data_IF_827976704342
#
_entry.id   IF_827976704342
#
_cell.length_a   1.000
_cell.length_b   1.000
_cell.length_c   1.000
_cell.angle_alpha   90.00
_cell.angle_beta   90.00
_cell.angle_gamma   90.00
#
_symmetry.space_group_name_H-M   'P 1'
#
loop_
_entity.id
_entity.type
_entity.pdbx_description
1 polymer ?
#
# COMPACT_ATOMS: atom_id res chain seq x y z
N UNK A 1 1.79 -29.88 -10.31
CA UNK A 1 0.99 -29.52 -11.83
C UNK A 1 1.03 -27.89 -11.71
N UNK A 2 1.14 -27.04 -10.58
CA UNK A 2 0.75 -25.51 -10.32
C UNK A 2 1.93 -24.90 -10.05
N UNK A 3 3.42 -25.57 -9.79
CA UNK A 3 4.47 -24.95 -9.22
C UNK A 3 4.98 -23.41 -10.21
N UNK A 4 4.34 -23.53 -11.66
CA UNK A 4 4.72 -22.07 -12.24
C UNK A 4 4.15 -20.55 -11.91
N UNK A 5 2.92 -21.46 -11.97
CA UNK A 5 1.39 -20.69 -11.15
C UNK A 5 1.56 -19.56 -9.56
N UNK A 6 2.33 -20.64 -9.41
CA UNK A 6 2.46 -20.53 -7.17
C UNK A 6 3.75 -19.60 -7.61
N UNK A 7 4.25 -19.10 -8.25
CA UNK A 7 5.49 -18.51 -8.09
C UNK A 7 5.74 -17.39 -9.08
N UNK A 8 4.53 -17.43 -9.89
CA UNK A 8 5.18 -16.07 -10.47
C UNK A 8 4.54 -15.19 -9.96
N UNK A 9 4.83 -13.78 -10.35
CA UNK A 9 4.53 -12.44 -9.98
C UNK A 9 3.21 -11.84 -10.02
N UNK A 10 2.79 -12.17 -11.65
CA UNK A 10 1.66 -12.03 -12.03
C UNK A 10 0.65 -12.65 -11.79
N UNK A 11 0.62 -13.81 -11.19
CA UNK A 11 -0.86 -15.10 -10.04
C UNK A 11 -2.04 -14.00 -9.81
N UNK A 12 -1.54 -12.95 -8.83
CA UNK A 12 -2.81 -12.56 -8.04
C UNK A 12 -3.33 -11.48 -8.99
N UNK A 13 -3.19 -11.41 -9.94
CA UNK A 13 -4.16 -10.53 -11.11
C UNK A 13 -4.56 -11.37 -11.67
N UNK A 14 -4.11 -12.73 -12.15
CA UNK A 14 -4.06 -14.16 -13.03
C UNK A 14 -5.28 -14.68 -12.54
N UNK A 15 -5.57 -14.93 -11.43
CA UNK A 15 -6.19 -15.77 -10.24
C UNK A 15 -7.73 -14.60 -10.20
N UNK A 16 -7.90 -13.93 -10.76
CA UNK A 16 -8.87 -13.00 -10.42
C UNK A 16 -9.95 -13.40 -11.86
N UNK A 17 -8.83 -13.24 -12.98
CA UNK A 17 -9.43 -13.08 -14.33
C UNK A 17 -10.73 -13.97 -14.30
N UNK A 18 -10.03 -15.28 -14.39
CA UNK A 18 -11.30 -16.75 -14.45
C UNK A 18 -12.61 -16.24 -13.80
N UNK A 19 -12.46 -16.32 -12.17
CA UNK A 19 -13.63 -16.08 -11.62
C UNK A 19 -14.46 -15.28 -11.61
N UNK A 20 -14.30 -14.36 -12.39
CA UNK A 20 -15.02 -12.78 -12.32
C UNK A 20 -14.54 -12.64 -13.94
N UNK A 21 -14.15 -13.24 -14.75
CA UNK A 21 -14.78 -13.53 -16.23
C UNK A 21 -13.91 -12.10 -16.93
N UNK A 22 -13.06 -11.63 -16.49
CA UNK A 22 -12.57 -10.63 -16.92
C UNK A 22 -11.51 -10.32 -18.00
N UNK A 23 -12.04 -9.75 -18.99
CA UNK A 23 -11.63 -9.39 -20.46
C UNK A 23 -11.04 -8.02 -21.03
N UNK A 24 -11.25 -6.87 -20.04
CA UNK A 24 -10.01 -6.16 -19.99
C UNK A 24 -8.61 -6.14 -19.86
N UNK A 25 -7.77 -4.72 -19.62
CA UNK A 25 -6.41 -5.41 -19.09
C UNK A 25 -6.24 -6.46 -17.53
N UNK A 26 -5.03 -6.58 -18.20
CA UNK A 26 -4.80 -7.78 -16.36
C UNK A 26 -3.45 -7.92 -16.77
N UNK A 27 -2.75 -7.28 -15.37
CA UNK A 27 -1.32 -7.44 -15.49
C UNK A 27 -1.19 -6.89 -13.66
N UNK A 28 0.30 -7.27 -13.08
CA UNK A 28 0.54 -7.20 -11.39
C UNK A 28 1.93 -6.19 -11.71
N UNK A 29 2.12 -5.34 -10.45
CA UNK A 29 2.48 -4.34 -10.82
C UNK A 29 3.98 -5.06 -9.06
N UNK A 30 4.81 -4.46 -9.63
CA UNK A 30 5.68 -4.88 -8.64
C UNK A 30 6.82 -3.88 -8.18
N UNK A 31 6.48 -3.06 -6.86
CA UNK A 31 6.86 -1.96 -6.21
C UNK A 31 6.90 -2.39 -4.90
N UNK A 32 7.32 -3.41 -3.96
CA UNK A 32 7.41 -3.50 -2.50
C UNK A 32 5.90 -3.20 -1.69
N UNK A 33 6.21 -3.05 -0.76
CA UNK A 33 5.49 -2.03 0.25
C UNK A 33 4.28 -1.09 -0.44
N UNK A 34 4.59 -0.26 -1.59
CA UNK A 34 3.67 0.81 -2.21
C UNK A 34 2.72 -0.02 -3.30
N UNK A 35 2.98 -1.08 -3.65
CA UNK A 35 2.66 -2.66 -4.98
C UNK A 35 1.04 -1.88 -4.88
N UNK A 36 0.38 -2.08 -3.90
CA UNK A 36 -1.02 -2.14 -3.76
C UNK A 36 -1.62 -0.55 -3.94
N UNK A 37 -0.87 0.09 -3.50
CA UNK A 37 -1.41 1.77 -4.08
C UNK A 37 -0.89 2.00 -5.45
N UNK A 38 0.20 1.79 -6.37
CA UNK A 38 0.20 1.88 -7.42
C UNK A 38 -0.79 1.33 -8.22
N UNK A 39 -1.08 0.05 -7.52
CA UNK A 39 -2.47 -0.70 -8.66
C UNK A 39 -3.46 -0.06 -8.60
N UNK A 40 -3.94 0.29 -7.15
CA UNK A 40 -5.17 1.33 -7.31
C UNK A 40 -5.13 3.04 -7.90
N UNK A 41 -3.99 3.07 -8.04
CA UNK A 41 -3.96 4.74 -8.67
C UNK A 41 -3.62 4.16 -10.13
N UNK A 42 -2.80 3.30 -10.61
CA UNK A 42 -3.34 3.06 -11.91
C UNK A 42 -4.05 2.71 -12.35
N UNK A 43 -5.05 1.64 -12.07
CA UNK A 43 -6.45 1.65 -12.22
C UNK A 43 -7.33 2.68 -12.38
N UNK A 44 -7.30 3.68 -11.36
CA UNK A 44 -8.10 4.81 -11.42
C UNK A 44 -7.66 5.92 -12.44
N UNK A 45 -6.26 5.90 -12.98
CA UNK A 45 -5.81 6.66 -13.74
C UNK A 45 -6.79 6.24 -15.37
N UNK A 46 -6.52 4.54 -15.68
CA UNK A 46 -7.10 3.84 -16.77
C UNK A 46 -8.07 4.33 -17.10
N UNK A 47 -9.31 4.34 -15.62
CA UNK A 47 -10.72 4.45 -15.86
C UNK A 47 -10.47 6.35 -16.31
N UNK A 48 -10.21 7.28 -15.47
CA UNK A 48 -10.08 8.16 -16.03
C UNK A 48 -9.39 9.00 -17.21
N UNK A 49 -9.06 8.06 -18.30
CA UNK A 49 -8.61 8.20 -19.48
C UNK A 49 -9.68 7.48 -20.26
N UNK A 50 -10.95 6.91 -19.96
CA UNK A 50 -11.60 5.87 -20.39
C UNK A 50 -11.10 4.85 -20.85
N UNK A 51 -10.46 4.04 -20.63
CA UNK A 51 -9.72 2.76 -20.98
C UNK A 51 -10.28 1.53 -20.46
N UNK A 52 -10.81 1.62 -19.12
CA UNK A 52 -11.86 1.03 -18.77
C UNK A 52 -12.75 1.53 -17.80
N UNK A 53 -13.94 0.90 -17.58
CA UNK A 53 -14.86 1.58 -16.67
C UNK A 53 -14.97 0.87 -15.15
N UNK A 54 -14.69 -0.74 -15.24
CA UNK A 54 -14.30 -0.98 -14.06
C UNK A 54 -13.07 -1.74 -13.49
N UNK A 55 -12.46 -1.57 -13.07
CA UNK A 55 -11.01 -2.40 -12.68
C UNK A 55 -10.80 -2.76 -10.78
N UNK A 56 -10.67 -3.73 -10.43
CA UNK A 56 -10.11 -4.58 -9.62
C UNK A 56 -8.52 -4.16 -9.08
N UNK A 57 -8.43 -3.72 -8.14
CA UNK A 57 -6.93 -3.07 -7.96
C UNK A 57 -6.59 -3.46 -6.41
N UNK A 58 -5.43 -3.45 -6.14
CA UNK A 58 -5.26 -4.33 -4.36
C UNK A 58 -4.03 -5.13 -4.33
N UNK A 59 -3.88 -5.64 -3.79
CA UNK A 59 -2.46 -6.43 -3.13
C UNK A 59 -2.56 -7.60 -2.22
N UNK A 60 -1.81 -8.82 -2.68
CA UNK A 60 -1.72 -9.39 -1.28
C UNK A 60 -0.19 -9.87 -0.93
N UNK A 61 -0.15 -10.68 0.02
CA UNK A 61 1.17 -11.12 0.28
C UNK A 61 1.22 -12.23 1.24
N UNK A 62 1.80 -13.28 1.16
CA UNK A 62 2.00 -14.43 1.93
C UNK A 62 2.98 -14.45 2.64
N UNK A 63 2.63 -14.84 3.86
CA UNK A 63 3.37 -15.10 4.73
C UNK A 63 4.21 -16.66 4.54
N UNK A 64 5.80 -16.22 4.20
CA UNK A 64 6.96 -17.23 4.43
C UNK A 64 7.69 -16.96 4.78
N UNK A 65 8.50 -17.99 5.39
CA UNK A 65 9.84 -17.83 6.27
C UNK A 65 10.73 -17.40 5.51
N UNK A 66 11.21 -17.70 3.90
CA UNK A 66 11.76 -17.21 3.09
C UNK A 66 12.28 -15.62 3.24
N UNK A 67 10.98 -15.10 3.00
CA UNK A 67 10.98 -13.67 3.30
C UNK A 67 11.18 -13.04 4.60
N UNK A 68 10.92 -13.76 5.81
CA UNK A 68 11.08 -13.63 7.23
C UNK A 68 12.73 -13.31 7.01
N UNK A 69 13.48 -14.83 6.79
CA UNK A 69 14.83 -14.81 6.57
C UNK A 69 15.41 -13.74 6.19
N UNK A 70 14.97 -13.01 4.95
CA UNK A 70 15.43 -12.19 4.36
C UNK A 70 15.40 -10.40 4.64
N UNK A 71 14.46 -10.30 5.90
CA UNK A 71 14.55 -9.22 6.63
C UNK A 71 14.93 -8.97 8.09
N UNK A 72 15.55 -10.57 8.26
CA UNK A 72 16.00 -10.52 9.61
C UNK A 72 17.36 -10.00 9.25
N UNK A 73 17.93 -10.61 8.77
CA UNK A 73 19.10 -10.18 7.78
C UNK A 73 19.31 -8.86 7.73
N UNK A 74 18.63 -8.05 7.20
CA UNK A 74 18.34 -6.34 7.04
C UNK A 74 18.43 -6.13 8.67
N UNK A 75 18.49 -6.85 9.38
CA UNK A 75 17.85 -6.31 10.95
C UNK A 75 16.94 -5.30 11.03
N UNK A 76 15.80 -5.56 10.16
CA UNK A 76 14.41 -4.67 9.96
C UNK A 76 13.37 -5.29 11.01
N UNK A 77 13.40 -6.82 11.35
CA UNK A 77 12.38 -7.43 12.09
C UNK A 77 13.01 -6.92 13.88
N UNK A 78 11.60 -6.99 14.10
CA UNK A 78 11.49 -6.91 15.89
C UNK A 78 11.99 -8.10 16.31
N UNK A 79 12.96 -8.28 17.42
CA UNK A 79 13.51 -9.60 18.06
C UNK A 79 13.45 -9.23 19.46
N UNK A 80 13.12 -7.81 20.06
CA UNK A 80 13.34 -8.32 21.61
C UNK A 80 11.74 -8.78 22.24
N UNK A 81 11.02 -8.68 21.44
CA UNK A 81 9.74 -9.34 21.94
C UNK A 81 9.23 -11.26 21.80
N UNK A 82 10.02 -11.58 21.28
CA UNK A 82 9.90 -13.15 20.93
C UNK A 82 8.91 -14.13 22.21
N UNK A 83 9.63 -13.34 23.47
CA UNK A 83 8.87 -13.95 24.21
C UNK A 83 7.74 -13.18 24.96
N UNK A 84 7.36 -12.07 24.13
CA UNK A 84 5.85 -11.38 24.22
C UNK A 84 5.26 -10.99 22.81
N UNK A 85 5.02 -11.95 22.01
CA UNK A 85 5.17 -11.58 20.60
C UNK A 85 3.60 -11.00 20.66
N UNK A 86 2.56 -11.13 21.35
CA UNK A 86 1.44 -10.11 21.35
C UNK A 86 1.98 -9.19 21.51
N UNK A 87 2.97 -7.81 21.90
CA UNK A 87 3.06 -6.99 22.13
C UNK A 87 4.42 -6.36 21.02
N UNK A 88 4.63 -7.14 20.26
CA UNK A 88 5.96 -6.75 18.73
C UNK A 88 5.76 -6.09 18.22
N UNK A 89 4.62 -6.01 17.57
CA UNK A 89 4.07 -5.35 16.17
C UNK A 89 3.62 -3.93 17.31
N UNK A 90 4.31 -2.37 16.94
CA UNK A 90 4.01 -1.42 17.91
C UNK A 90 4.49 0.10 17.59
N UNK A 91 4.42 -0.07 16.01
CA UNK A 91 4.25 1.10 15.02
C UNK A 91 4.24 2.48 15.99
N UNK A 92 5.36 3.46 15.86
CA UNK A 92 5.37 4.92 16.35
C UNK A 92 5.93 4.39 18.52
N UNK A 93 5.59 2.76 18.54
CA UNK A 93 6.20 3.34 20.18
C UNK A 93 7.31 3.46 19.91
N UNK A 94 7.95 4.24 21.56
CA UNK A 94 9.01 4.32 22.20
C UNK A 94 10.07 3.18 22.06
N UNK A 95 9.38 1.91 22.40
CA UNK A 95 10.31 1.22 22.30
C UNK A 95 10.23 -0.11 21.37
N UNK A 96 9.40 0.28 20.05
CA UNK A 96 10.02 -0.35 18.72
C UNK A 96 11.11 -0.81 18.43
N UNK A 97 11.39 -1.87 17.70
CA UNK A 97 12.87 -2.58 17.36
C UNK A 97 12.62 -2.81 16.26
N UNK A 98 11.66 -2.97 15.03
CA UNK A 98 11.58 -3.45 14.32
C UNK A 98 9.91 -4.15 13.73
N UNK A 99 9.74 -4.31 12.30
CA UNK A 99 8.24 -4.83 11.84
C UNK A 99 8.11 -6.74 11.99
N UNK A 100 6.91 -6.72 12.43
CA UNK A 100 6.78 -8.27 12.52
C UNK A 100 5.96 -8.56 11.43
N UNK A 101 6.33 -9.52 10.51
CA UNK A 101 6.09 -9.97 9.52
C UNK A 101 4.77 -10.35 9.36
N UNK A 102 3.60 -10.52 8.49
CA UNK A 102 2.50 -10.80 8.20
C UNK A 102 1.97 -10.91 6.81
N UNK A 103 0.85 -12.11 6.28
CA UNK A 103 0.53 -11.96 5.24
C UNK A 103 -1.04 -11.29 5.42
N UNK A 104 -1.35 -11.48 4.17
CA UNK A 104 -2.75 -10.54 4.37
C UNK A 104 -3.24 -10.36 2.36
N UNK A 105 -4.28 -9.66 2.19
CA UNK A 105 -4.62 -9.32 1.14
C UNK A 105 -5.98 -8.42 1.04
N UNK A 106 -6.16 -7.43 0.29
CA UNK A 106 -7.26 -6.76 -0.01
C UNK A 106 -7.31 -6.01 -1.62
N UNK A 107 -8.13 -5.88 -2.03
CA UNK A 107 -8.89 -5.72 -3.40
C UNK A 107 -10.09 -4.72 -3.05
N UNK A 108 -9.78 -3.49 -3.92
CA UNK A 108 -10.68 -2.81 -4.41
C UNK A 108 -11.48 -2.76 -5.87
N UNK A 109 -12.77 -2.64 -6.19
CA UNK A 109 -13.42 -2.44 -7.32
C UNK A 109 -13.34 -1.14 -7.39
N UNK A 110 -12.71 -0.25 -8.11
CA UNK A 110 -13.05 1.10 -8.83
C UNK A 110 -13.69 0.84 -9.93
N UNK A 111 -14.47 1.92 -10.35
CA UNK A 111 -16.16 2.21 -10.92
C UNK A 111 -16.02 3.56 -11.41
N UNK A 112 -15.94 3.63 -13.07
CA UNK A 112 -16.64 5.01 -13.24
C UNK A 112 -17.36 5.51 -12.74
N UNK A 113 -17.65 6.65 -12.16
CA UNK A 113 -18.61 7.23 -11.39
C UNK A 113 -20.28 7.24 -11.90
N UNK A 114 -20.51 7.57 -13.24
CA UNK A 114 -21.63 7.81 -14.02
C UNK A 114 -22.24 6.25 -14.05
N UNK A 115 -21.21 4.91 -14.55
CA UNK A 115 -21.62 4.13 -14.90
C UNK A 115 -21.82 3.67 -13.41
N UNK A 116 -21.36 3.44 -11.91
CA UNK A 116 -21.64 3.10 -11.24
C UNK A 116 -22.86 3.33 -10.58
N UNK A 117 -23.53 4.52 -10.90
CA UNK A 117 -25.11 5.30 -10.55
C UNK A 117 -25.58 4.88 -11.69
N UNK A 118 -25.64 4.30 -13.14
CA UNK A 118 -26.16 4.21 -13.76
C UNK A 118 -27.26 2.43 -13.86
N UNK A 119 -25.92 1.88 -13.18
CA UNK A 119 -26.31 0.54 -12.60
C UNK A 119 -26.45 0.36 -11.27
N UNK A 120 -27.19 1.48 -10.49
CA UNK A 120 -27.50 2.04 -8.74
C UNK A 120 -26.44 1.21 -7.90
N UNK A 121 -25.23 1.21 -8.03
CA UNK A 121 -23.86 0.53 -7.26
C UNK A 121 -24.39 1.05 -6.04
N UNK A 122 -24.06 0.40 -4.94
CA UNK A 122 -23.61 1.10 -3.62
C UNK A 122 -22.00 1.49 -3.63
N UNK A 123 -21.82 3.10 -3.75
CA UNK A 123 -21.09 3.65 -3.62
C UNK A 123 -20.41 3.33 -1.98
N UNK A 124 -19.00 3.53 -1.52
CA UNK A 124 -18.49 3.24 -0.44
C UNK A 124 -17.56 4.67 -0.41
N UNK A 125 -17.20 4.86 -1.40
CA UNK A 125 -16.06 5.72 -0.88
C UNK A 125 -15.85 6.63 -2.35
N UNK A 126 -15.26 7.63 -2.60
CA UNK A 126 -14.67 8.21 -3.92
C UNK A 126 -13.14 8.29 -4.00
N UNK A 127 -12.22 8.15 -4.98
CA UNK A 127 -11.19 8.42 -4.97
C UNK A 127 -10.84 9.08 -5.27
N UNK A 128 -10.41 10.40 -4.72
CA UNK A 128 -10.15 11.97 -5.54
C UNK A 128 -8.28 12.16 -5.59
N UNK A 129 -7.39 11.42 -4.88
CA UNK A 129 -6.50 11.67 -5.40
C UNK A 129 -5.43 10.58 -5.67
N UNK A 130 -4.45 10.82 -5.79
CA UNK A 130 -3.09 9.54 -6.21
C UNK A 130 -2.13 10.04 -6.19
N UNK A 131 -0.96 10.05 -5.76
CA UNK A 131 0.82 10.27 -5.65
C UNK A 131 1.63 8.86 -5.49
N UNK A 132 2.22 8.84 -6.47
CA UNK A 132 3.74 7.75 -6.52
C UNK A 132 4.80 9.05 -6.75
N UNK A 133 5.79 9.09 -6.09
CA UNK A 133 7.58 9.57 -6.18
C UNK A 133 8.05 8.33 -6.04
N UNK A 134 9.54 8.44 -6.38
CA UNK A 134 10.65 8.04 -6.08
C UNK A 134 11.33 8.93 -5.37
N UNK A 135 11.86 8.60 -3.90
CA UNK A 135 12.63 9.11 -3.29
C UNK A 135 14.03 9.53 -3.63
N UNK A 136 14.50 8.80 -4.64
CA UNK A 136 16.07 8.59 -5.15
C UNK A 136 17.28 9.17 -4.40
N UNK A 137 17.13 8.89 -2.81
CA UNK A 137 18.11 9.26 -1.97
C UNK A 137 18.90 8.02 -1.60
N UNK A 138 18.67 6.88 -0.76
CA UNK A 138 19.19 5.43 -0.53
C UNK A 138 18.31 4.18 -1.19
N UNK A 139 18.44 3.21 -1.42
CA UNK A 139 17.44 1.88 -1.95
C UNK A 139 16.82 1.72 -0.71
N UNK A 140 16.96 1.57 0.46
CA UNK A 140 16.95 1.26 1.78
C UNK A 140 15.95 2.06 2.94
N UNK A 141 16.83 3.40 3.11
CA UNK A 141 16.78 4.19 4.02
C UNK A 141 15.82 5.92 3.44
N UNK A 142 14.53 5.45 4.07
CA UNK A 142 14.06 6.59 3.42
C UNK A 142 14.77 8.03 3.73
N UNK A 143 14.79 9.01 2.95
CA UNK A 143 15.04 10.13 3.63
C UNK A 143 13.73 11.36 3.67
N UNK A 144 12.77 11.06 3.54
CA UNK A 144 11.08 11.43 3.89
C UNK A 144 11.11 12.78 2.64
N UNK A 145 11.75 12.82 1.71
CA UNK A 145 11.09 13.84 1.02
C UNK A 145 10.29 13.50 -0.09
N UNK A 146 10.92 12.15 -0.15
CA UNK A 146 9.76 11.32 -1.55
C UNK A 146 8.72 11.12 -0.98
N UNK A 147 8.15 11.12 -0.02
CA UNK A 147 6.85 10.75 0.76
C UNK A 147 6.37 11.94 1.08
N UNK A 148 6.74 13.19 1.19
CA UNK A 148 6.42 14.58 1.13
C UNK A 148 5.91 14.94 -0.07
N UNK A 149 6.47 14.56 -0.94
CA UNK A 149 6.07 14.76 -2.45
C UNK A 149 5.10 13.63 -2.75
N UNK A 150 4.78 12.68 -2.71
CA UNK A 150 3.81 11.53 -2.45
C UNK A 150 3.01 12.41 -1.83
N UNK A 151 2.72 12.59 -0.76
CA UNK A 151 1.87 13.23 0.08
C UNK A 151 1.22 14.65 -0.51
N UNK A 152 1.82 15.39 -1.05
CA UNK A 152 1.36 16.45 -1.92
C UNK A 152 1.13 16.29 -2.95
N UNK A 153 1.23 15.45 -3.62
CA UNK A 153 0.65 15.04 -5.35
C UNK A 153 -1.00 14.48 -4.91
N UNK A 154 -0.78 13.90 -4.17
CA UNK A 154 -1.93 12.87 -3.84
C UNK A 154 -3.17 14.40 -3.07
N UNK A 155 -2.93 15.00 -2.77
CA UNK A 155 -3.30 16.10 -1.95
C UNK A 155 -3.80 17.08 -2.85
N UNK A 156 -3.11 17.32 -4.05
CA UNK A 156 -3.46 18.40 -4.84
C UNK A 156 -5.41 18.64 -5.61
N UNK A 157 -5.57 16.96 -5.32
CA UNK A 157 -7.22 17.32 -5.56
C UNK A 157 -7.61 17.04 -4.70
N UNK A 158 -7.33 16.82 -3.38
CA UNK A 158 -8.30 16.00 -2.23
C UNK A 158 -8.77 18.24 -1.62
N UNK A 159 -7.78 18.34 -1.74
CA UNK A 159 -7.78 19.84 -0.32
C UNK A 159 -7.62 19.75 0.66
N UNK A 160 -9.13 19.07 1.55
CA UNK A 160 -7.89 18.67 3.13
C UNK A 160 -8.37 17.66 3.29
N UNK A 161 -7.64 17.17 4.43
CA UNK A 161 -7.52 15.51 4.89
C UNK A 161 -8.17 15.66 6.41
N UNK A 162 -8.97 14.26 7.00
CA UNK A 162 -9.29 14.50 8.88
C UNK A 162 -8.71 13.51 9.15
N UNK A 163 -7.27 12.20 8.34
CA UNK A 163 -7.01 11.40 8.92
C UNK A 163 -6.08 10.50 8.06
N UNK A 164 -4.93 9.96 8.76
CA UNK A 164 -4.31 9.09 7.80
C UNK A 164 -3.76 7.90 8.44
N UNK A 165 -4.12 7.09 7.65
CA UNK A 165 -3.58 5.40 7.54
C UNK A 165 -1.79 5.60 7.05
N UNK A 166 -0.63 5.27 8.29
CA UNK A 166 0.70 5.21 7.38
C UNK A 166 0.92 4.31 7.11
N UNK A 167 2.23 4.13 6.66
CA UNK A 167 3.23 2.80 6.59
C UNK A 167 3.19 2.21 7.91
N UNK A 168 3.68 2.57 8.40
CA UNK A 168 3.97 2.43 9.84
C UNK A 168 4.74 1.32 10.33
N UNK A 169 5.66 0.98 9.79
CA UNK A 169 6.73 -0.14 9.76
C UNK A 169 7.30 -0.58 11.14
N UNK A 170 7.12 0.42 12.03
CA UNK A 170 7.45 -0.51 13.67
C UNK A 170 9.06 0.02 13.88
N UNK A 171 9.68 0.49 12.48
CA UNK A 171 11.51 0.56 12.83
C UNK A 171 11.48 1.45 13.20
N UNK A 172 12.64 1.50 13.78
CA UNK A 172 13.25 3.01 14.72
C UNK A 172 13.11 3.87 13.65
N UNK A 173 13.71 4.06 12.26
CA UNK A 173 14.09 5.09 11.64
C UNK A 173 12.81 5.25 10.84
N UNK A 174 12.21 4.30 10.19
CA UNK A 174 11.16 4.47 8.99
C UNK A 174 10.20 5.55 10.18
N UNK A 175 9.53 5.04 11.06
CA UNK A 175 8.49 5.72 11.67
C UNK A 175 8.33 6.67 12.35
N UNK A 176 10.01 7.32 12.60
CA UNK A 176 10.12 8.37 12.76
C UNK A 176 10.26 9.71 11.50
N UNK A 177 11.13 8.96 10.09
CA UNK A 177 11.10 10.10 9.04
C UNK A 177 9.65 9.87 8.55
N UNK A 178 8.73 9.02 8.46
CA UNK A 178 7.41 8.88 8.18
C UNK A 178 6.21 9.98 8.95
N UNK A 179 6.20 9.98 10.21
CA UNK A 179 5.56 11.00 11.02
C UNK A 179 6.54 12.86 10.85
N UNK A 180 7.79 12.70 10.43
CA UNK A 180 8.21 13.91 10.21
C UNK A 180 7.76 14.67 9.06
N UNK A 181 7.23 13.16 8.06
CA UNK A 181 7.11 13.90 6.59
C UNK A 181 5.44 14.14 6.21
N UNK A 182 4.41 13.70 7.14
CA UNK A 182 3.16 13.92 7.89
C UNK A 182 3.48 15.45 8.45
N UNK A 183 3.78 15.51 9.20
CA UNK A 183 4.36 17.10 9.60
C UNK A 183 4.72 18.00 9.08
N UNK A 184 5.54 17.65 8.06
CA UNK A 184 5.76 18.63 7.20
C UNK A 184 4.90 19.08 6.16
N UNK A 185 3.58 18.33 5.99
CA UNK A 185 2.44 18.77 4.88
C UNK A 185 1.29 18.89 5.37
N UNK A 186 1.07 17.96 6.74
CA UNK A 186 -0.37 18.56 7.64
C UNK A 186 -0.34 18.98 8.92
N UNK A 187 1.06 19.12 9.11
CA UNK A 187 1.06 19.82 11.01
C UNK A 187 0.76 18.83 11.64
N UNK A 188 0.70 19.58 13.02
CA UNK A 188 0.87 18.54 14.25
C UNK A 188 -0.54 17.94 15.12
N UNK A 189 -1.70 18.39 13.90
CA UNK A 189 -3.04 17.92 14.73
C UNK A 189 -3.65 16.99 13.67
N UNK A 190 -3.53 16.69 12.84
CA UNK A 190 -3.47 15.89 11.69
C UNK A 190 -3.76 14.20 12.65
N UNK A 191 -5.01 13.44 12.75
CA UNK A 191 -5.17 12.10 13.23
C UNK A 191 -4.78 11.03 12.26
N UNK A 192 -3.67 10.41 13.38
CA UNK A 192 -2.73 9.11 12.65
C UNK A 192 -2.70 7.95 13.00
N UNK A 193 -3.07 6.99 12.05
CA UNK A 193 -3.44 5.37 13.20
C UNK A 193 -2.11 4.56 13.17
N UNK A 194 -2.21 3.61 13.98
CA UNK A 194 -0.76 2.71 13.84
C UNK A 194 -1.24 1.43 14.30
#
# INVERSE_FOLDING_TARGET
PFAVPASMSSTNSATLATPFGIRGVNYSISSACATSAHCIGNAAELIQWGKQDVMFAGGGEELDWTLSVLFDAMGAMSSKYNDTPATASRAYDRNRDGFVIAGGAGTVVLEELEHAKARGAKIYAELIGYGATSDGYDMVQPSGEGAIRCMKQALASAGSIDYINPHGTSTPIGDKKEIEAIRAVFGNDIPVSY
#
